data_IF_118999032994
#
_entry.id   IF_118999032994
#
_cell.length_a   1.000
_cell.length_b   1.000
_cell.length_c   1.000
_cell.angle_alpha   90.00
_cell.angle_beta   90.00
_cell.angle_gamma   90.00
#
_symmetry.space_group_name_H-M   'P 1'
#
loop_
_entity.id
_entity.type
_entity.pdbx_description
1 polymer ?
#
# COMPACT_ATOMS: atom_id res chain seq x y z
N UNK A 1 -36.42 -2.93 60.21
CA UNK A 1 -35.42 -1.86 60.53
C UNK A 1 -35.36 -1.01 58.69
N UNK A 2 -35.24 0.29 59.64
CA UNK A 2 -35.24 1.83 58.20
C UNK A 2 -34.84 1.49 57.08
N UNK A 3 -35.43 2.02 56.20
CA UNK A 3 -34.81 2.57 54.80
C UNK A 3 -33.49 2.92 54.79
N UNK A 4 -32.55 2.98 53.46
CA UNK A 4 -31.84 4.02 53.03
C UNK A 4 -31.65 3.56 51.59
N UNK A 5 -32.62 4.57 50.87
CA UNK A 5 -32.63 4.95 49.23
C UNK A 5 -31.73 6.12 49.27
N UNK A 6 -30.77 5.93 48.44
CA UNK A 6 -30.38 7.48 48.50
C UNK A 6 -30.92 8.27 46.53
N UNK A 7 -30.88 9.26 47.02
CA UNK A 7 -31.99 10.56 46.30
C UNK A 7 -30.76 10.89 45.01
N UNK A 8 -32.62 10.81 43.64
CA UNK A 8 -32.00 11.07 42.36
C UNK A 8 -31.01 12.76 42.32
N UNK A 9 -30.29 12.81 41.79
CA UNK A 9 -29.98 13.90 41.10
C UNK A 9 -30.31 13.96 39.81
N UNK A 10 -30.01 15.79 39.37
CA UNK A 10 -31.47 15.76 38.56
C UNK A 10 -30.68 16.82 37.59
N UNK A 11 -30.54 17.19 36.02
CA UNK A 11 -29.80 18.09 35.14
C UNK A 11 -29.11 19.01 34.97
N UNK A 12 -28.54 19.60 33.46
CA UNK A 12 -28.32 20.46 32.95
C UNK A 12 -27.82 20.03 31.90
N UNK A 13 -27.71 20.73 30.42
CA UNK A 13 -28.20 21.53 29.59
C UNK A 13 -27.48 21.81 28.42
N UNK A 14 -28.63 21.30 27.00
CA UNK A 14 -27.89 21.88 26.04
C UNK A 14 -27.09 23.06 25.51
N UNK A 15 -26.17 22.86 24.83
CA UNK A 15 -25.83 23.68 24.11
C UNK A 15 -25.17 23.38 22.95
N UNK A 16 -25.59 23.69 21.11
CA UNK A 16 -25.96 24.55 20.86
C UNK A 16 -25.53 24.95 19.17
N UNK A 17 -25.82 24.06 18.31
CA UNK A 17 -25.37 24.49 17.23
C UNK A 17 -24.76 23.60 15.97
N UNK A 18 -24.98 23.51 14.83
CA UNK A 18 -26.18 23.83 13.96
C UNK A 18 -26.45 21.92 13.79
N UNK A 19 -27.68 21.97 13.52
CA UNK A 19 -28.38 20.71 13.19
C UNK A 19 -29.69 21.68 12.18
N UNK A 20 -29.74 20.87 10.73
CA UNK A 20 -30.61 21.04 9.80
C UNK A 20 -29.97 21.21 8.57
N UNK A 21 -30.85 20.83 8.17
CA UNK A 21 -32.06 20.47 7.49
C UNK A 21 -32.30 18.72 6.98
N UNK A 22 -33.74 18.21 7.55
CA UNK A 22 -33.89 16.57 7.23
C UNK A 22 -34.27 16.95 5.80
N UNK A 23 -33.65 16.22 4.89
CA UNK A 23 -34.17 15.88 3.05
C UNK A 23 -35.03 14.34 3.56
N UNK A 24 -36.53 15.43 3.25
CA UNK A 24 -37.52 14.35 3.00
C UNK A 24 -37.43 14.27 1.79
N UNK A 25 -37.23 12.98 1.15
CA UNK A 25 -37.73 12.13 -0.14
C UNK A 25 -36.31 12.18 -1.09
N UNK A 26 -36.34 10.94 -1.66
CA UNK A 26 -35.98 10.80 -2.89
C UNK A 26 -34.16 10.75 -2.65
N UNK A 27 -34.13 9.16 -3.72
CA UNK A 27 -32.92 9.06 -4.17
C UNK A 27 -31.66 8.41 -3.18
N UNK A 28 -31.45 7.09 -2.50
CA UNK A 28 -30.35 6.92 -1.91
C UNK A 28 -28.91 6.80 -2.81
N UNK A 29 -28.69 7.99 -2.05
CA UNK A 29 -27.14 8.21 -1.97
C UNK A 29 -26.74 7.23 -1.38
N UNK A 30 -26.19 5.96 -1.42
CA UNK A 30 -25.45 5.08 -0.70
C UNK A 30 -24.09 6.45 -0.84
N UNK A 31 -24.20 6.55 0.85
CA UNK A 31 -22.54 6.83 1.41
C UNK A 31 -22.02 5.98 1.55
N UNK A 32 -21.16 5.57 0.41
CA UNK A 32 -19.92 4.17 0.19
C UNK A 32 -19.13 5.17 1.38
N UNK A 33 -19.09 4.68 2.46
CA UNK A 33 -18.07 4.95 3.59
C UNK A 33 -16.83 4.44 2.91
N UNK A 34 -15.84 5.18 2.91
CA UNK A 34 -14.84 5.26 2.11
C UNK A 34 -13.99 4.00 3.52
N UNK A 35 -13.77 2.91 3.14
CA UNK A 35 -13.02 1.87 3.70
C UNK A 35 -12.18 2.15 4.42
N UNK A 36 -12.07 2.38 5.50
CA UNK A 36 -11.11 3.05 6.24
C UNK A 36 -9.50 1.86 6.07
N UNK A 37 -9.16 2.91 5.43
CA UNK A 37 -7.36 1.52 4.99
C UNK A 37 -6.90 1.41 6.36
N UNK A 38 -7.41 0.35 6.40
CA UNK A 38 -6.43 -0.53 7.76
C UNK A 38 -5.41 -1.14 7.35
N UNK A 39 -4.11 -0.68 7.65
CA UNK A 39 -2.98 -1.10 7.57
C UNK A 39 -2.32 -1.84 8.89
N UNK A 40 -1.61 -3.20 8.56
CA UNK A 40 -0.87 -3.84 9.36
C UNK A 40 0.60 -3.38 9.81
N UNK A 41 1.20 -2.72 8.96
CA UNK A 41 2.61 -2.40 8.73
C UNK A 41 3.07 -3.44 8.43
N UNK A 42 2.72 -5.17 7.44
CA UNK A 42 3.23 -5.82 7.40
C UNK A 42 2.85 -6.33 6.18
N UNK A 43 3.74 -6.94 5.44
CA UNK A 43 3.10 -7.99 4.03
C UNK A 43 3.50 -9.49 4.41
N UNK A 44 2.71 -10.18 4.88
CA UNK A 44 2.86 -11.68 5.77
C UNK A 44 3.86 -11.42 7.29
N UNK A 45 5.17 -12.15 6.62
CA UNK A 45 5.92 -11.90 8.08
C UNK A 45 6.92 -10.60 8.11
N UNK A 46 7.12 -10.13 6.81
CA UNK A 46 7.76 -8.95 6.67
C UNK A 46 7.28 -7.40 6.63
N UNK A 47 8.12 -6.74 7.69
CA UNK A 47 7.77 -5.30 7.86
C UNK A 47 7.06 -4.18 6.46
N UNK A 48 6.50 -3.54 5.81
CA UNK A 48 6.09 -3.14 4.92
C UNK A 48 6.13 -1.48 5.05
N UNK A 49 5.83 -0.82 4.18
CA UNK A 49 5.12 0.91 4.17
C UNK A 49 4.29 0.80 3.88
N UNK A 50 3.32 1.53 4.03
CA UNK A 50 2.06 1.96 3.49
C UNK A 50 1.91 1.65 2.13
N UNK A 51 2.59 2.51 1.14
CA UNK A 51 2.49 2.12 -0.22
C UNK A 51 2.73 0.64 -0.37
N UNK A 52 3.62 0.56 -0.22
CA UNK A 52 3.63 -1.42 -0.15
C UNK A 52 2.57 -2.21 0.16
N UNK A 53 2.22 -1.91 1.25
CA UNK A 53 0.94 -2.47 1.94
C UNK A 53 -0.33 -2.37 0.60
N UNK A 54 -0.62 -0.99 0.14
CA UNK A 54 -1.28 -0.86 -0.96
C UNK A 54 -1.04 -1.62 -2.20
N UNK A 55 0.18 -1.73 -2.53
CA UNK A 55 0.54 -2.59 -4.03
C UNK A 55 0.17 -4.03 -3.43
N UNK A 56 0.35 -4.38 -2.51
CA UNK A 56 0.16 -5.77 -1.83
C UNK A 56 -1.19 -6.13 -2.55
N UNK A 57 -1.99 -5.09 -1.97
CA UNK A 57 -3.49 -5.54 -2.01
C UNK A 57 -3.51 -5.18 -3.20
N UNK A 58 -3.24 -4.39 -4.31
CA UNK A 58 -3.43 -4.44 -5.41
C UNK A 58 -3.61 -5.76 -6.29
N UNK A 59 -2.13 -6.27 -6.10
CA UNK A 59 -2.26 -7.32 -6.44
C UNK A 59 -2.63 -8.80 -6.19
N UNK A 60 -3.36 -8.57 -4.43
CA UNK A 60 -4.02 -10.01 -4.11
C UNK A 60 -5.35 -9.42 -4.84
N UNK A 61 -6.04 -8.40 -5.19
CA UNK A 61 -7.46 -8.02 -5.60
C UNK A 61 -7.29 -8.53 -6.94
N UNK A 62 -6.17 -8.50 -7.68
CA UNK A 62 -6.20 -9.27 -9.09
C UNK A 62 -5.59 -10.64 -9.35
N UNK A 63 -5.60 -11.29 -7.93
CA UNK A 63 -5.29 -12.86 -7.95
C UNK A 63 -3.73 -13.21 -8.51
N UNK A 64 -2.96 -12.12 -7.95
CA UNK A 64 -1.32 -12.13 -8.68
C UNK A 64 -1.01 -12.66 -7.08
N UNK A 65 -0.15 -13.89 -7.44
CA UNK A 65 0.73 -14.06 -6.66
C UNK A 65 1.92 -13.20 -6.71
N UNK A 66 3.02 -13.48 -5.41
CA UNK A 66 4.08 -12.31 -5.73
C UNK A 66 5.38 -12.62 -4.65
N UNK A 67 6.52 -12.26 -4.34
CA UNK A 67 6.86 -12.40 -3.83
C UNK A 67 7.71 -11.23 -3.18
N UNK A 68 8.41 -10.86 -1.52
CA UNK A 68 7.87 -9.25 -1.68
C UNK A 68 9.46 -9.37 -0.90
N UNK A 69 10.45 -7.95 -1.02
CA UNK A 69 11.61 -8.74 -0.32
C UNK A 69 12.54 -8.71 -1.01
N UNK A 70 12.36 -9.70 -2.04
CA UNK A 70 13.46 -10.72 -2.84
C UNK A 70 14.84 -10.00 -2.57
N UNK A 71 15.85 -10.64 -1.80
CA UNK A 71 17.07 -10.68 -1.47
C UNK A 71 18.03 -10.61 -2.34
N UNK A 72 19.00 -10.12 -3.72
CA UNK A 72 19.81 -9.92 -4.77
C UNK A 72 21.04 -10.07 -4.07
N UNK A 73 21.89 -10.53 -4.86
CA UNK A 73 23.25 -10.21 -5.28
C UNK A 73 24.13 -11.15 -3.73
N UNK A 74 24.61 -9.72 -3.18
CA UNK A 74 25.27 -10.51 -1.94
C UNK A 74 24.61 -10.80 -0.67
N UNK A 75 25.20 -11.64 0.56
CA UNK A 75 24.37 -12.13 1.23
C UNK A 75 24.08 -10.47 2.22
N UNK A 76 23.04 -10.46 3.02
CA UNK A 76 22.32 -9.71 3.66
C UNK A 76 23.87 -9.11 4.90
N UNK A 77 23.82 -7.69 4.30
CA UNK A 77 24.75 -6.75 5.11
C UNK A 77 26.02 -6.92 4.55
N UNK A 78 26.71 -8.08 3.32
CA UNK A 78 27.87 -7.76 2.47
C UNK A 78 27.45 -6.60 1.52
N UNK A 79 28.71 -6.20 0.98
CA UNK A 79 29.02 -5.51 -0.57
C UNK A 79 28.19 -6.39 -1.34
N UNK A 80 27.14 -5.72 -2.57
CA UNK A 80 26.35 -5.85 -3.43
C UNK A 80 25.13 -6.77 -2.81
N UNK A 81 24.81 -6.41 -2.06
CA UNK A 81 23.42 -6.89 -1.47
C UNK A 81 22.31 -5.49 -1.64
N UNK A 82 21.94 -5.92 -2.50
CA UNK A 82 20.32 -5.44 -2.96
C UNK A 82 18.43 -5.97 -2.94
N UNK A 83 18.01 -5.18 -2.33
CA UNK A 83 16.63 -5.83 -2.57
C UNK A 83 15.47 -5.28 -3.31
N UNK A 84 15.17 -6.18 -3.85
CA UNK A 84 13.59 -5.94 -5.04
C UNK A 84 12.60 -6.08 -4.24
N UNK A 85 11.52 -5.00 -4.12
CA UNK A 85 10.30 -5.05 -3.45
C UNK A 85 9.39 -6.05 -3.66
N UNK A 86 9.16 -6.17 -5.10
CA UNK A 86 8.11 -6.84 -5.48
C UNK A 86 8.73 -7.88 -6.75
N UNK A 87 8.77 -9.15 -6.64
CA UNK A 87 8.90 -10.05 -8.21
C UNK A 87 7.73 -10.89 -8.24
N UNK A 88 6.77 -11.19 -9.47
CA UNK A 88 5.67 -11.83 -9.61
C UNK A 88 5.51 -12.23 -11.18
N UNK A 89 5.23 -13.32 -11.25
CA UNK A 89 5.06 -13.60 -13.02
C UNK A 89 3.23 -13.26 -13.22
N UNK A 90 3.10 -12.81 -14.33
CA UNK A 90 1.69 -12.79 -15.16
C UNK A 90 1.94 -13.34 -16.49
N UNK A 91 0.91 -14.06 -17.45
CA UNK A 91 1.09 -14.55 -18.60
C UNK A 91 2.45 -14.66 -19.04
N UNK A 92 3.18 -15.52 -18.57
CA UNK A 92 4.24 -16.12 -18.61
C UNK A 92 5.86 -15.28 -18.94
N UNK A 93 5.12 -13.69 -18.34
CA UNK A 93 6.45 -12.82 -18.64
C UNK A 93 6.51 -12.33 -16.51
N UNK A 94 7.99 -12.28 -16.30
CA UNK A 94 8.58 -12.07 -14.85
C UNK A 94 8.18 -10.48 -15.21
N UNK A 95 7.91 -9.74 -13.61
CA UNK A 95 7.42 -8.16 -13.76
C UNK A 95 7.99 -8.10 -11.88
N UNK A 96 9.24 -7.05 -12.14
CA UNK A 96 9.81 -6.44 -11.38
C UNK A 96 9.47 -5.33 -10.75
N UNK A 97 9.29 -4.79 -9.34
CA UNK A 97 8.73 -3.55 -8.84
C UNK A 97 9.61 -3.27 -8.33
N UNK A 98 9.72 -1.97 -8.05
CA UNK A 98 10.66 -0.94 -6.67
C UNK A 98 9.56 0.24 -6.85
N UNK A 99 9.32 0.52 -4.99
CA UNK A 99 8.48 1.47 -4.55
C UNK A 99 9.56 2.31 -4.31
N UNK A 100 9.30 3.95 -4.81
CA UNK A 100 10.17 4.72 -4.54
C UNK A 100 9.51 5.99 -3.49
N UNK A 101 10.85 6.44 -2.64
CA UNK A 101 10.54 7.74 -1.75
C UNK A 101 10.74 8.51 -2.63
N UNK A 102 9.57 9.68 -2.56
CA UNK A 102 10.33 11.03 -3.29
C UNK A 102 11.43 11.95 -2.53
N UNK A 103 12.23 11.63 -1.42
CA UNK A 103 13.28 12.05 -0.56
C UNK A 103 14.85 12.34 -1.40
N UNK A 104 14.42 11.11 -2.20
CA UNK A 104 15.84 10.95 -3.28
C UNK A 104 16.35 11.97 -4.34
N UNK A 105 16.40 13.26 -3.87
CA UNK A 105 16.95 13.93 -5.04
C UNK A 105 18.56 14.14 -4.75
N UNK A 106 18.98 14.22 -5.78
CA UNK A 106 19.27 14.76 -7.44
C UNK A 106 19.71 14.02 -7.86
N UNK A 107 20.67 12.79 -8.36
CA UNK A 107 21.21 11.38 -8.91
C UNK A 107 20.41 10.74 -9.34
N UNK A 108 18.86 10.58 -9.25
CA UNK A 108 18.37 9.72 -9.20
C UNK A 108 18.49 8.53 -10.61
N UNK A 109 18.17 8.96 -11.74
CA UNK A 109 17.92 8.55 -13.29
C UNK A 109 19.12 7.28 -13.02
N UNK A 110 20.83 7.90 -12.95
CA UNK A 110 21.80 7.17 -13.28
C UNK A 110 21.77 6.40 -12.37
N UNK A 111 21.49 5.90 -10.58
CA UNK A 111 21.20 5.23 -9.68
C UNK A 111 20.28 4.25 -10.21
N UNK A 112 18.86 4.47 -10.46
CA UNK A 112 18.20 3.78 -10.95
C UNK A 112 18.46 2.71 -12.52
N UNK A 113 19.04 3.55 -13.04
CA UNK A 113 19.34 2.74 -14.36
C UNK A 113 20.62 1.40 -13.72
N UNK A 114 21.39 1.80 -13.32
CA UNK A 114 22.66 1.12 -12.58
C UNK A 114 21.88 -0.22 -11.52
N UNK A 115 20.94 0.21 -10.84
CA UNK A 115 20.27 -0.29 -9.78
C UNK A 115 19.71 -1.17 -11.34
N UNK A 116 18.92 -1.21 -12.08
CA UNK A 116 18.03 -2.09 -13.02
C UNK A 116 18.79 -2.57 -13.46
N UNK A 117 20.27 -2.63 -14.25
CA UNK A 117 21.07 -3.23 -14.44
C UNK A 117 21.45 -4.26 -13.80
N UNK A 118 21.88 -4.11 -12.17
CA UNK A 118 22.24 -4.86 -11.13
C UNK A 118 20.90 -5.74 -10.91
N UNK A 119 19.83 -5.75 -10.99
CA UNK A 119 18.46 -6.27 -10.52
C UNK A 119 18.52 -7.33 -12.15
N UNK A 120 18.63 -7.14 -12.88
CA UNK A 120 18.18 -7.59 -14.31
C UNK A 120 19.36 -8.84 -14.74
N UNK A 121 20.57 -8.38 -14.24
CA UNK A 121 21.65 -9.12 -14.06
C UNK A 121 21.59 -10.63 -13.43
N UNK A 122 21.07 -10.00 -11.54
CA UNK A 122 20.80 -11.08 -10.84
C UNK A 122 19.79 -11.94 -11.76
N UNK A 123 18.90 -11.49 -11.60
CA UNK A 123 18.06 -12.40 -12.11
C UNK A 123 18.15 -13.05 -13.23
N UNK A 124 18.75 -12.63 -14.15
CA UNK A 124 19.45 -13.69 -15.51
C UNK A 124 20.25 -14.61 -14.89
N UNK A 125 20.75 -14.41 -14.07
CA UNK A 125 21.71 -15.73 -13.42
C UNK A 125 20.18 -16.75 -12.51
N UNK A 126 19.29 -16.13 -12.17
CA UNK A 126 18.23 -17.45 -12.34
C UNK A 126 17.36 -17.39 -12.87
N UNK A 127 17.31 -17.28 -14.58
CA UNK A 127 16.48 -17.44 -15.83
C UNK A 127 15.15 -16.77 -15.52
N UNK A 128 15.68 -15.55 -15.16
CA UNK A 128 14.63 -14.50 -14.97
C UNK A 128 14.88 -13.49 -15.64
N UNK A 129 13.50 -12.97 -16.78
CA UNK A 129 13.70 -11.92 -17.56
C UNK A 129 12.61 -10.94 -17.31
N UNK A 130 12.54 -10.06 -16.22
CA UNK A 130 11.50 -9.41 -15.50
C UNK A 130 11.58 -7.91 -16.17
N UNK A 131 10.05 -7.64 -16.65
CA UNK A 131 10.30 -5.81 -16.74
C UNK A 131 10.12 -5.28 -15.61
N UNK A 132 11.38 -4.41 -15.44
CA UNK A 132 11.43 -3.56 -14.01
C UNK A 132 10.23 -2.27 -13.95
N UNK A 133 9.68 -1.96 -12.87
CA UNK A 133 8.97 -0.82 -13.33
C UNK A 133 9.38 0.02 -11.57
N UNK A 134 9.23 1.54 -11.60
CA UNK A 134 9.25 2.01 -10.23
C UNK A 134 7.91 2.73 -10.37
N UNK A 135 7.55 2.63 -9.32
CA UNK A 135 6.44 3.48 -8.84
C UNK A 135 6.83 4.78 -7.69
N UNK A 136 6.21 5.70 -7.63
CA UNK A 136 6.10 6.59 -6.87
C UNK A 136 4.95 6.62 -6.15
N UNK A 137 5.65 6.95 -4.73
CA UNK A 137 4.88 6.24 -3.37
C UNK A 137 3.92 7.17 -3.43
N UNK A 138 3.92 8.74 -3.64
CA UNK A 138 3.27 9.65 -3.46
C UNK A 138 2.00 10.21 -4.37
N UNK A 139 2.31 9.38 -6.07
CA UNK A 139 2.00 9.60 -7.02
C UNK A 139 1.15 8.51 -7.49
N UNK A 140 1.76 7.20 -7.03
CA UNK A 140 1.54 6.08 -7.91
C UNK A 140 0.34 5.38 -7.06
N UNK A 141 1.01 5.29 -5.80
CA UNK A 141 0.69 4.45 -4.56
C UNK A 141 0.26 5.52 -3.73
N UNK A 142 -0.39 6.46 -3.68
CA UNK A 142 -0.94 7.31 -2.54
C UNK A 142 -2.14 7.39 -1.96
N UNK A 143 -2.89 6.27 -2.58
CA UNK A 143 -4.39 5.57 -2.15
C UNK A 143 -4.41 4.25 -2.38
N UNK A 144 -5.10 3.45 -1.82
CA UNK A 144 -5.67 1.70 -2.59
C UNK A 144 -6.05 2.12 -3.42
N UNK A 145 -7.21 3.16 -3.77
CA UNK A 145 -7.71 3.17 -5.06
C UNK A 145 -6.57 3.51 -6.11
N UNK A 146 -5.71 4.36 -6.48
CA UNK A 146 -4.47 4.88 -7.22
C UNK A 146 -4.08 3.65 -7.53
N UNK A 147 -3.28 2.43 -6.32
CA UNK A 147 -2.84 1.71 -6.32
C UNK A 147 -3.65 0.69 -7.17
N UNK A 148 -4.74 0.20 -7.02
CA UNK A 148 -5.39 -0.71 -8.01
C UNK A 148 -5.40 -0.48 -9.08
N UNK A 149 -5.71 0.97 -9.14
CA UNK A 149 -5.95 1.58 -10.77
C UNK A 149 -4.28 1.09 -11.56
N UNK A 150 -3.40 2.02 -10.81
CA UNK A 150 -2.04 1.72 -11.22
C UNK A 150 -1.70 -0.02 -11.48
N UNK A 151 -1.56 -0.71 -10.87
CA UNK A 151 -1.70 -2.22 -11.00
C UNK A 151 -2.44 -2.93 -11.74
N UNK A 152 -3.67 -2.26 -12.44
CA UNK A 152 -4.68 -2.81 -13.49
C UNK A 152 -4.43 -2.16 -14.77
N UNK A 153 -3.79 -0.72 -14.34
CA UNK A 153 -3.08 -0.41 -15.68
C UNK A 153 -1.91 -1.14 -16.83
N UNK A 154 -1.14 -1.51 -15.27
CA UNK A 154 0.09 -2.00 -16.07
C UNK A 154 -0.04 -3.70 -16.13
N UNK A 155 -1.02 -4.51 -15.34
CA UNK A 155 -1.18 -5.77 -15.05
C UNK A 155 -2.06 -6.89 -15.35
N UNK A 156 -3.22 -5.86 -15.76
CA UNK A 156 -4.54 -6.64 -15.98
C UNK A 156 -4.51 -7.54 -17.25
#
# INVERSE_FOLDING_TARGET
MKLNVPKRVKYRGIRGGPVEPIAIGGIGRSYIAAEQEAFTGMIGDVKASVPEERFARALDRLGISYQFRLALGGARNAPGFFELDFLFPRAGIYFAVEIDSLFSHMDKKYKDALHDAMVLKELDYLGLFPRVFHFDQDRDLSSQEIADKTARTYFS
#
